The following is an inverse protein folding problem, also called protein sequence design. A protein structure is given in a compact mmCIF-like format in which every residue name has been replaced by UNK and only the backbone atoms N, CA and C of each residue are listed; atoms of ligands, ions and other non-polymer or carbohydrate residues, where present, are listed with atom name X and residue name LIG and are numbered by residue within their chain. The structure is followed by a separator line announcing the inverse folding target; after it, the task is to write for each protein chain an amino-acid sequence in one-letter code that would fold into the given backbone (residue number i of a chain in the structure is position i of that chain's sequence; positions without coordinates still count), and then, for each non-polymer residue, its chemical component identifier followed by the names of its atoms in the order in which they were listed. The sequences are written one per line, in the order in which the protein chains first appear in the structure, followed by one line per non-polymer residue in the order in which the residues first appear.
data_IF_696956076179
#
_entry.id   IF_696956076179
#
_cell.length_a   1.000
_cell.length_b   1.000
_cell.length_c   1.000
_cell.angle_alpha   90.00
_cell.angle_beta   90.00
_cell.angle_gamma   90.00
#
_symmetry.space_group_name_H-M   'P 1'
#
loop_
_entity.id
_entity.type
_entity.pdbx_description
1 polymer ?
#
# COMPACT_ATOMS: atom_id res chain seq x y z
N UNK A 1 -39.04 -26.46 -38.27
CA UNK A 1 -38.51 -26.33 -36.44
C UNK A 1 -37.63 -27.40 -36.62
N UNK A 2 -36.06 -27.10 -36.61
CA UNK A 2 -34.81 -27.67 -36.29
C UNK A 2 -34.27 -27.17 -35.35
N UNK A 3 -34.21 -27.47 -34.07
CA UNK A 3 -33.49 -27.26 -32.88
C UNK A 3 -32.23 -26.58 -32.81
N UNK A 4 -32.46 -25.43 -32.49
CA UNK A 4 -31.39 -24.35 -32.24
C UNK A 4 -30.45 -25.02 -31.44
N UNK A 5 -29.03 -25.21 -31.93
CA UNK A 5 -28.01 -26.18 -31.61
C UNK A 5 -26.82 -24.80 -30.42
N UNK A 6 -27.51 -25.13 -29.08
CA UNK A 6 -26.67 -23.98 -28.10
C UNK A 6 -25.39 -24.55 -28.06
N UNK A 7 -24.83 -23.66 -28.93
CA UNK A 7 -23.01 -23.37 -28.71
C UNK A 7 -22.81 -23.04 -27.03
N UNK A 8 -22.74 -24.04 -26.19
CA UNK A 8 -22.07 -23.17 -24.89
C UNK A 8 -20.65 -22.55 -25.08
N UNK A 9 -19.97 -21.67 -25.14
CA UNK A 9 -18.74 -21.24 -25.70
C UNK A 9 -18.32 -21.68 -23.85
N UNK A 10 -17.15 -22.51 -24.06
CA UNK A 10 -16.05 -22.64 -23.10
C UNK A 10 -15.86 -21.69 -22.43
N UNK A 11 -15.93 -20.72 -21.52
CA UNK A 11 -15.56 -19.98 -20.46
C UNK A 11 -14.08 -20.66 -19.96
N UNK A 12 -13.74 -21.38 -20.05
CA UNK A 12 -12.35 -21.78 -19.63
C UNK A 12 -10.87 -21.38 -20.24
N UNK A 13 -10.88 -19.93 -20.02
CA UNK A 13 -9.44 -19.40 -20.70
C UNK A 13 -9.84 -17.80 -20.18
N UNK A 14 -8.79 -17.93 -19.22
CA UNK A 14 -7.99 -16.47 -18.93
C UNK A 14 -8.64 -16.16 -17.12
N UNK A 15 -7.93 -17.07 -17.16
CA UNK A 15 -7.54 -16.99 -15.17
C UNK A 15 -5.65 -17.42 -15.17
N UNK A 16 -4.82 -16.83 -16.03
CA UNK A 16 -3.12 -16.34 -16.20
C UNK A 16 -3.95 -15.13 -14.62
N UNK A 17 -3.75 -15.69 -13.26
CA UNK A 17 -3.46 -14.67 -12.31
C UNK A 17 -2.48 -13.97 -12.66
N UNK A 18 -2.50 -12.33 -12.76
CA UNK A 18 -2.15 -11.69 -12.35
C UNK A 18 -1.50 -11.99 -11.02
N UNK A 19 0.20 -12.91 -10.96
CA UNK A 19 0.73 -12.94 -9.77
C UNK A 19 1.40 -11.31 -9.28
N UNK A 20 0.78 -11.10 -8.12
CA UNK A 20 1.37 -9.70 -7.76
C UNK A 20 0.69 -9.07 -7.48
N UNK A 21 -0.71 -8.98 -8.00
CA UNK A 21 -2.21 -8.43 -7.08
C UNK A 21 -3.04 -8.98 -6.46
N UNK A 22 -3.78 -8.61 -5.12
CA UNK A 22 -4.40 -9.28 -4.07
C UNK A 22 -5.50 -8.98 -5.05
N UNK A 23 -6.55 -9.57 -5.46
CA UNK A 23 -8.03 -9.31 -5.22
C UNK A 23 -8.75 -10.25 -4.77
N UNK A 24 -9.72 -9.66 -4.24
CA UNK A 24 -10.38 -10.61 -3.43
C UNK A 24 -12.43 -10.34 -3.67
N UNK A 25 -12.96 -11.19 -3.08
CA UNK A 25 -14.28 -10.98 -3.04
C UNK A 25 -15.16 -10.14 -2.46
N UNK A 26 -15.83 -9.83 -2.69
CA UNK A 26 -16.85 -8.78 -1.74
C UNK A 26 -16.05 -7.20 -1.39
N UNK A 27 -16.73 -6.61 -0.87
CA UNK A 27 -16.35 -4.66 -0.19
C UNK A 27 -14.96 -5.00 0.40
N UNK A 28 -14.08 -3.96 0.48
CA UNK A 28 -13.22 -3.67 0.59
C UNK A 28 -13.58 -3.74 2.34
N UNK A 29 -12.44 -4.35 3.55
CA UNK A 29 -12.46 -4.36 4.89
C UNK A 29 -12.05 -3.06 5.47
N UNK A 30 -12.86 -2.69 6.42
CA UNK A 30 -12.70 -1.25 7.44
C UNK A 30 -12.29 -1.20 8.26
N UNK A 31 -10.74 -1.29 8.58
CA UNK A 31 -10.25 -1.42 9.62
C UNK A 31 -10.19 -0.13 10.87
N UNK A 32 -10.47 0.03 11.67
CA UNK A 32 -9.72 0.56 12.99
C UNK A 32 -8.44 1.44 12.38
N UNK A 33 -8.75 2.81 12.14
CA UNK A 33 -7.31 3.60 12.19
C UNK A 33 -6.65 4.08 13.51
N UNK A 34 -5.05 4.45 13.25
CA UNK A 34 -4.63 5.13 14.44
C UNK A 34 -5.47 6.40 14.97
N UNK A 35 -5.68 6.25 16.31
CA UNK A 35 -6.64 6.78 17.04
C UNK A 35 -5.13 8.06 17.33
N UNK A 36 -5.75 9.64 17.01
CA UNK A 36 -5.46 10.91 17.62
C UNK A 36 -4.07 10.70 17.02
N UNK A 37 -4.29 10.73 15.39
CA UNK A 37 -2.91 10.86 14.63
C UNK A 37 -2.39 11.60 14.51
N UNK A 38 -1.88 12.10 14.47
CA UNK A 38 -0.80 13.40 14.20
C UNK A 38 0.46 13.57 13.26
N UNK A 39 0.15 14.25 11.82
CA UNK A 39 0.37 14.06 10.31
C UNK A 39 2.05 14.99 11.15
N UNK A 40 2.21 15.78 11.88
CA UNK A 40 3.56 16.56 12.30
C UNK A 40 4.37 15.12 12.41
N UNK A 41 4.23 14.61 13.66
CA UNK A 41 5.05 13.20 13.84
C UNK A 41 5.21 11.97 12.83
N UNK A 42 4.02 12.11 11.72
CA UNK A 42 4.39 11.39 10.98
C UNK A 42 5.84 11.29 9.69
N UNK A 43 5.77 12.78 9.85
CA UNK A 43 6.58 13.14 8.83
C UNK A 43 8.27 12.55 8.48
N UNK A 44 8.83 12.66 7.81
CA UNK A 44 10.39 12.15 7.27
C UNK A 44 10.24 11.22 6.50
N UNK A 45 11.22 10.47 6.71
CA UNK A 45 11.45 9.42 5.59
C UNK A 45 10.72 7.89 6.56
N UNK A 46 10.86 7.00 5.96
CA UNK A 46 9.90 5.72 6.18
C UNK A 46 10.90 4.73 4.92
N UNK A 47 11.33 3.70 5.85
CA UNK A 47 11.71 2.41 5.05
C UNK A 47 10.50 1.59 4.77
N UNK A 48 10.12 0.75 3.64
CA UNK A 48 9.00 0.17 3.12
C UNK A 48 9.84 -1.36 4.04
N UNK A 49 9.31 -2.26 4.68
CA UNK A 49 10.04 -3.47 5.63
C UNK A 49 9.32 -4.76 4.67
N UNK A 50 7.63 -4.58 4.86
CA UNK A 50 7.06 -5.73 3.86
C UNK A 50 5.80 -4.96 3.34
N UNK A 51 5.50 -5.39 2.13
CA UNK A 51 4.51 -5.05 1.50
C UNK A 51 3.62 -6.35 0.72
N UNK A 52 2.30 -6.24 0.58
CA UNK A 52 1.63 -6.99 -0.32
C UNK A 52 1.74 -6.63 -1.81
N UNK A 53 2.63 -7.22 -2.36
CA UNK A 53 3.28 -6.69 -3.80
C UNK A 53 1.96 -6.26 -4.56
N UNK A 54 2.72 -4.90 -4.93
CA UNK A 54 2.05 -4.41 -6.26
C UNK A 54 2.90 -3.94 -7.40
N UNK A 55 1.69 -4.01 -8.42
CA UNK A 55 2.22 -4.28 -9.74
C UNK A 55 3.61 -3.45 -10.24
N UNK A 56 3.39 -1.69 -9.51
CA UNK A 56 4.49 -0.64 -9.60
C UNK A 56 5.93 -0.56 -8.77
N UNK A 57 5.97 -1.23 -7.99
CA UNK A 57 7.06 -1.48 -7.16
C UNK A 57 7.36 -2.79 -7.10
N UNK A 58 9.16 -2.63 -7.92
CA UNK A 58 9.60 -3.92 -8.16
C UNK A 58 10.87 -3.74 -7.78
N UNK A 59 11.58 -2.83 -6.97
CA UNK A 59 12.71 -2.62 -6.95
C UNK A 59 13.22 -3.23 -5.66
N UNK A 60 14.48 -3.01 -5.18
CA UNK A 60 15.02 -2.70 -3.86
C UNK A 60 14.61 -1.18 -3.06
N UNK A 61 15.04 -1.27 -1.57
CA UNK A 61 15.65 -0.07 -1.00
C UNK A 61 15.01 0.51 -0.75
N UNK A 62 13.52 0.29 -0.83
CA UNK A 62 12.39 1.63 -1.34
C UNK A 62 12.15 2.08 -0.34
N UNK A 63 12.01 3.74 -0.17
CA UNK A 63 11.81 4.27 1.00
C UNK A 63 10.92 5.59 0.41
N UNK A 64 9.75 6.04 1.19
CA UNK A 64 9.07 7.20 1.14
C UNK A 64 9.54 8.56 1.69
N UNK A 65 9.32 9.25 1.52
CA UNK A 65 10.02 10.55 2.55
C UNK A 65 8.34 11.74 2.63
N UNK A 66 8.21 12.42 3.43
CA UNK A 66 6.59 12.86 3.81
C UNK A 66 7.36 14.30 4.30
N UNK A 67 6.83 15.39 3.70
CA UNK A 67 6.82 16.95 4.15
C UNK A 67 5.76 17.86 3.99
N UNK A 68 5.76 18.04 4.88
CA UNK A 68 4.51 19.29 4.50
C UNK A 68 4.79 20.26 3.67
N UNK A 69 4.06 20.99 2.84
CA UNK A 69 3.46 21.81 2.39
C UNK A 69 2.92 22.97 2.67
N UNK A 70 3.08 24.12 2.04
CA UNK A 70 2.46 25.61 2.45
C UNK A 70 1.02 25.56 2.63
N UNK A 71 0.73 24.45 1.90
CA UNK A 71 -1.39 24.48 1.80
C UNK A 71 -1.70 23.45 2.64
N UNK A 72 -0.76 22.85 4.02
CA UNK A 72 -0.97 21.79 4.69
C UNK A 72 -1.06 20.34 4.32
N UNK A 73 -0.88 20.28 2.73
CA UNK A 73 -1.07 19.05 2.48
C UNK A 73 0.57 18.30 2.97
N UNK A 74 0.32 16.97 2.47
CA UNK A 74 1.47 15.99 2.15
C UNK A 74 2.51 15.90 1.12
N UNK A 75 3.71 16.08 0.80
CA UNK A 75 4.00 15.91 -0.34
C UNK A 75 4.99 14.46 0.11
N UNK A 76 4.73 13.77 -0.67
CA UNK A 76 5.51 12.25 -0.55
C UNK A 76 5.98 11.90 -1.46
N UNK A 77 7.26 12.00 -1.40
CA UNK A 77 8.64 11.63 -2.78
C UNK A 77 9.12 9.70 -2.07
N UNK A 78 8.50 8.80 -3.33
CA UNK A 78 8.79 7.17 -3.06
C UNK A 78 9.74 7.04 -3.84
N UNK A 79 11.13 6.13 -3.70
CA UNK A 79 12.31 6.06 -4.28
C UNK A 79 12.23 4.91 -4.12
N UNK A 80 13.20 4.26 -5.08
CA UNK A 80 13.83 2.56 -5.15
C UNK A 80 14.35 2.03 -6.01
N UNK A 81 15.52 1.35 -5.51
CA UNK A 81 17.03 1.00 -6.55
C UNK A 81 16.15 -0.22 -7.45
N UNK A 82 16.51 0.27 -9.02
CA UNK A 82 16.08 -0.73 -9.59
C UNK A 82 17.06 -1.88 -9.83
N UNK A 83 16.91 -2.69 -10.68
CA UNK A 83 17.88 -4.18 -11.16
C UNK A 83 19.31 -3.44 -11.63
N UNK A 84 18.75 -2.53 -12.30
CA UNK A 84 20.15 -2.15 -13.35
C UNK A 84 20.46 -0.98 -12.10
N UNK A 85 21.04 -0.53 -10.98
CA UNK A 85 21.05 0.29 -10.57
C UNK A 85 20.61 1.46 -10.32
N UNK A 86 19.79 2.10 -11.12
CA UNK A 86 19.16 2.93 -11.01
C UNK A 86 18.38 3.95 -10.07
N UNK A 87 18.34 4.36 -9.68
CA UNK A 87 17.23 5.31 -8.58
C UNK A 87 15.82 5.88 -9.42
N UNK A 88 14.94 4.70 -9.15
CA UNK A 88 13.33 5.62 -9.57
C UNK A 88 12.57 6.17 -8.18
N UNK A 89 11.81 7.45 -9.16
CA UNK A 89 11.28 8.12 -7.81
C UNK A 89 9.85 8.56 -8.57
N UNK A 90 9.19 9.02 -7.99
CA UNK A 90 7.75 8.88 -7.87
C UNK A 90 7.38 10.01 -7.03
N UNK A 91 7.03 11.54 -7.56
CA UNK A 91 6.25 12.56 -6.35
C UNK A 91 4.48 12.62 -6.06
N UNK A 92 4.19 12.29 -5.20
CA UNK A 92 2.62 12.74 -4.83
C UNK A 92 2.33 13.39 -3.84
N UNK A 93 1.12 14.12 -3.91
CA UNK A 93 0.80 14.41 -2.53
C UNK A 93 -0.50 13.58 -2.37
N UNK A 94 -0.61 13.92 -0.60
CA UNK A 94 -1.55 13.09 0.07
C UNK A 94 -1.96 13.95 0.89
N UNK A 95 -3.17 13.82 1.41
CA UNK A 95 -4.43 15.03 2.12
C UNK A 95 -5.61 14.26 2.61
N UNK A 96 -5.73 14.52 3.99
CA UNK A 96 -6.50 14.41 4.65
C UNK A 96 -8.11 13.91 3.69
N UNK A 97 -8.58 12.72 4.07
CA UNK A 97 -10.25 12.76 3.85
C UNK A 97 -11.52 13.31 4.72
N UNK A 98 -11.04 13.47 5.95
CA UNK A 98 -11.72 14.40 6.80
C UNK A 98 -11.12 14.62 7.76
N UNK A 99 -11.26 15.85 8.36
CA UNK A 99 -10.84 16.15 9.25
C UNK A 99 -10.49 15.28 10.90
N UNK A 100 -11.72 14.78 10.87
CA UNK A 100 -12.55 14.13 11.91
C UNK A 100 -11.91 12.76 12.26
N UNK A 101 -10.87 12.12 10.47
CA UNK A 101 -10.03 10.73 10.41
C UNK A 101 -8.77 11.42 10.04
N UNK A 102 -7.94 11.99 11.01
CA UNK A 102 -6.85 12.54 9.68
C UNK A 102 -5.62 11.32 9.38
N UNK A 103 -6.06 10.20 10.44
CA UNK A 103 -5.30 9.31 9.52
C UNK A 103 -5.75 8.40 8.53
N UNK A 104 -7.05 8.55 8.29
CA UNK A 104 -7.80 8.27 6.25
C UNK A 104 -6.94 9.61 5.65
N UNK A 105 -6.21 9.41 4.68
CA UNK A 105 -5.64 10.26 3.67
C UNK A 105 -6.43 9.65 2.25
N UNK A 106 -6.28 10.37 1.44
CA UNK A 106 -6.01 10.21 0.05
C UNK A 106 -4.82 10.82 -0.99
N UNK A 107 -3.99 9.59 -1.21
CA UNK A 107 -2.77 9.78 -1.60
C UNK A 107 -3.16 10.42 -3.49
N UNK A 108 -2.37 11.15 -4.19
CA UNK A 108 -2.81 11.26 -5.78
C UNK A 108 -1.08 11.46 -6.15
N UNK A 109 -0.56 10.82 -7.26
CA UNK A 109 0.65 10.41 -7.59
C UNK A 109 0.57 11.31 -9.01
N UNK A 110 -0.56 10.99 -10.07
CA UNK A 110 -0.50 11.51 -11.21
C UNK A 110 -2.02 12.43 -11.31
N UNK A 111 -1.85 13.82 -11.90
CA UNK A 111 -3.12 14.85 -12.05
C UNK A 111 -3.90 13.96 -12.79
N UNK A 112 -3.79 13.01 -13.73
CA UNK A 112 -5.06 12.09 -14.48
C UNK A 112 -5.53 11.26 -14.22
N UNK A 113 -4.63 10.74 -12.52
CA UNK A 113 -5.76 9.06 -12.07
C UNK A 113 -6.80 10.02 -11.11
N UNK A 114 -7.32 8.93 -9.86
CA UNK A 114 -7.73 9.08 -9.02
C UNK A 114 -7.14 9.13 -7.87
N UNK A 115 -8.03 9.70 -7.20
CA UNK A 115 -7.21 9.35 -5.21
C UNK A 115 -7.16 8.11 -5.16
N UNK A 116 -5.57 7.87 -4.25
CA UNK A 116 -6.08 6.02 -3.33
C UNK A 116 -6.09 6.21 -2.41
N UNK A 117 -6.90 5.53 -1.84
CA UNK A 117 -6.56 5.64 0.29
C UNK A 117 -5.22 5.27 0.33
N UNK A 118 -4.64 5.86 1.46
CA UNK A 118 -3.95 5.92 2.07
C UNK A 118 -4.14 5.94 4.20
N UNK A 119 -4.47 4.43 4.13
CA UNK A 119 -5.10 5.05 6.01
C UNK A 119 -3.86 4.05 6.95
N UNK A 120 -3.71 4.76 8.09
CA UNK A 120 -2.69 4.67 9.01
C UNK A 120 -3.47 4.09 9.62
N UNK A 121 -3.20 2.56 10.11
CA UNK A 121 -3.85 1.62 10.47
C UNK A 121 -3.31 1.63 12.37
N UNK A 122 -1.68 2.03 11.89
CA UNK A 122 -1.22 1.42 13.32
C UNK A 122 0.19 3.01 13.35
N UNK A 123 0.89 3.51 14.35
CA UNK A 123 2.00 4.04 14.08
C UNK A 123 2.40 4.16 15.47
N UNK A 124 3.75 4.38 15.86
CA UNK A 124 4.03 5.01 17.17
C UNK A 124 5.02 6.16 16.62
N UNK A 125 4.87 6.56 15.39
CA UNK A 125 5.57 7.58 14.57
C UNK A 125 7.13 7.56 14.94
N UNK A 126 7.79 6.93 15.54
CA UNK A 126 9.19 6.69 16.18
C UNK A 126 10.05 5.55 15.37
N UNK A 127 9.07 4.54 14.99
CA UNK A 127 9.50 2.82 15.08
C UNK A 127 9.03 2.76 13.13
N UNK A 128 7.66 2.59 13.99
CA UNK A 128 6.73 1.55 12.51
C UNK A 128 5.44 2.30 12.45
N UNK A 129 5.00 1.95 11.30
CA UNK A 129 3.40 2.64 10.58
C UNK A 129 3.32 1.25 9.78
N UNK A 130 2.18 0.95 9.85
CA UNK A 130 1.10 0.23 9.35
C UNK A 130 0.10 0.99 8.47
N UNK A 131 0.16 0.31 6.92
CA UNK A 131 -0.88 1.31 5.97
C UNK A 131 -1.78 0.38 5.13
N UNK A 132 -2.38 0.68 4.86
CA UNK A 132 -3.61 0.00 4.12
C UNK A 132 -4.58 1.06 3.06
N UNK A 133 -4.66 0.00 1.72
CA UNK A 133 -5.26 1.10 0.81
C UNK A 133 -6.19 0.24 0.31
N UNK A 134 -7.53 -0.02 -0.26
CA UNK A 134 -8.65 -0.29 -0.53
C UNK A 134 -9.30 0.01 -1.94
N UNK A 135 -9.58 -0.58 -2.70
CA UNK A 135 -10.19 0.04 -3.84
C UNK A 135 -11.53 -1.18 -4.50
N UNK A 136 -12.29 -0.77 -4.37
CA UNK A 136 -14.01 -1.66 -4.70
C UNK A 136 -13.55 -1.24 -6.02
N UNK A 137 -14.04 -3.09 -6.89
CA UNK A 137 -14.17 -2.27 -8.37
C UNK A 137 -15.37 -3.34 -8.81
N UNK A 138 -16.28 -2.64 -8.75
CA UNK A 138 -17.58 -3.18 -9.59
C UNK A 138 -18.37 -4.15 -8.82
N UNK A 139 -18.50 -3.24 -7.42
CA UNK A 139 -19.35 -3.95 -6.00
C UNK A 139 -19.15 -5.23 -5.66
N UNK A 140 -18.25 -5.89 -6.59
CA UNK A 140 -18.43 -7.32 -6.26
C UNK A 140 -16.60 -7.77 -6.18
N UNK A 141 -15.49 -7.13 -5.85
CA UNK A 141 -14.31 -7.50 -6.03
C UNK A 141 -13.71 -6.13 -5.05
N UNK A 142 -12.39 -6.44 -4.20
CA UNK A 142 -11.73 -5.08 -4.61
C UNK A 142 -10.09 -5.78 -4.49
N UNK A 143 -9.13 -4.63 -4.51
CA UNK A 143 -7.88 -4.50 -4.68
C UNK A 143 -7.73 -4.34 -3.33
N UNK A 144 -6.79 -4.84 -2.10
CA UNK A 144 -5.90 -3.80 -1.46
C UNK A 144 -4.29 -3.86 -1.65
N UNK A 145 -3.58 -3.21 -0.60
CA UNK A 145 -2.12 -3.21 -1.06
C UNK A 145 -1.68 -2.47 0.89
N UNK A 146 -1.39 -3.55 1.11
CA UNK A 146 -0.49 -2.78 2.65
C UNK A 146 0.78 -2.74 2.78
N UNK A 147 1.23 -1.79 3.22
CA UNK A 147 2.81 -1.63 3.57
C UNK A 147 3.03 -1.51 5.16
N UNK A 148 4.32 -2.36 5.96
CA UNK A 148 4.49 -2.12 7.47
C UNK A 148 6.02 -1.25 6.28
N UNK A 149 5.93 -0.24 7.21
CA UNK A 149 6.72 1.02 7.12
C UNK A 149 7.69 1.06 8.61
N UNK A 150 9.11 0.96 8.57
CA UNK A 150 10.20 1.02 9.44
C UNK A 150 10.63 2.57 9.42
N UNK A 151 10.86 3.31 10.30
CA UNK A 151 12.51 4.87 10.48
C UNK A 151 13.41 4.14 10.22
N UNK A 152 13.72 2.69 10.29
CA UNK A 152 15.17 1.66 10.22
C UNK A 152 14.58 1.31 9.09
N UNK A 153 15.49 0.57 8.50
CA UNK A 153 15.56 -0.35 7.08
C UNK A 153 15.36 -2.07 7.97
N UNK A 154 15.30 -2.02 8.99
CA UNK A 154 14.78 -3.36 9.70
C UNK A 154 13.94 -3.20 10.92
N UNK A 155 12.87 -4.05 11.35
CA UNK A 155 12.16 -3.59 12.16
C UNK A 155 12.32 -5.19 13.63
N UNK A 156 11.95 -5.17 14.05
CA UNK A 156 11.92 -6.76 15.12
C UNK A 156 11.22 -7.50 14.73
N UNK A 157 10.53 -8.51 14.81
CA UNK A 157 9.89 -9.72 14.46
C UNK A 157 8.84 -9.76 14.87
N UNK A 158 8.62 -9.29 16.44
CA UNK A 158 7.86 -9.06 17.03
C UNK A 158 6.73 -8.06 16.86
N UNK A 159 7.41 -6.75 16.48
CA UNK A 159 6.55 -6.04 16.14
C UNK A 159 6.24 -6.00 14.48
N UNK A 160 6.71 -6.75 13.82
CA UNK A 160 6.09 -7.42 12.38
C UNK A 160 5.02 -8.31 12.30
N UNK A 161 4.60 -9.07 13.36
CA UNK A 161 3.97 -9.94 13.79
C UNK A 161 2.46 -9.30 14.57
N UNK A 162 3.37 -8.47 15.28
CA UNK A 162 1.89 -7.75 15.83
C UNK A 162 0.79 -6.74 15.03
N UNK A 163 1.66 -6.19 13.41
CA UNK A 163 1.68 -5.23 12.60
C UNK A 163 0.29 -6.32 11.93
N UNK A 164 1.00 -7.63 11.61
CA UNK A 164 -0.02 -8.64 10.93
C UNK A 164 -0.91 -9.27 11.53
N UNK A 165 -0.91 -9.12 13.01
CA UNK A 165 -1.97 -9.34 13.52
C UNK A 165 -3.59 -8.83 13.62
N UNK A 166 -2.89 -7.32 13.48
CA UNK A 166 -3.81 -6.78 13.13
C UNK A 166 -4.25 -6.27 12.04
N UNK A 167 -4.08 -6.77 10.60
CA UNK A 167 -4.47 -6.83 9.61
C UNK A 167 -5.36 -8.51 9.64
N UNK A 168 -4.85 -9.80 10.27
CA UNK A 168 -5.55 -11.15 10.00
C UNK A 168 -6.96 -10.54 10.69
N UNK A 169 -6.86 -10.01 12.50
CA UNK A 169 -7.87 -9.34 13.02
C UNK A 169 -9.23 -8.65 12.32
N UNK A 170 -8.77 -7.76 10.94
CA UNK A 170 -9.48 -7.01 10.60
C UNK A 170 -9.65 -7.80 8.77
N UNK A 171 -9.38 -8.91 8.82
CA UNK A 171 -9.92 -10.40 7.54
C UNK A 171 -9.29 -9.99 6.45
N UNK A 172 -7.87 -9.34 6.42
CA UNK A 172 -7.07 -8.79 5.52
C UNK A 172 -6.00 -9.84 5.81
N UNK A 173 -5.70 -10.37 4.28
CA UNK A 173 -4.52 -11.24 3.88
C UNK A 173 -3.13 -11.28 4.14
N UNK A 174 -2.42 -11.72 4.78
CA UNK A 174 -0.84 -11.24 4.82
C UNK A 174 -0.29 -12.57 4.23
N UNK A 175 -0.60 -13.60 3.43
CA UNK A 175 -0.29 -14.67 3.25
C UNK A 175 0.58 -14.37 2.09
N UNK A 176 0.49 -13.39 0.90
CA UNK A 176 0.71 -12.57 -0.08
C UNK A 176 1.92 -11.86 0.27
N UNK A 177 2.27 -11.12 1.48
CA UNK A 177 3.00 -10.55 1.81
C UNK A 177 4.54 -10.71 1.54
N UNK A 178 4.97 -9.87 0.96
CA UNK A 178 6.90 -9.78 0.95
C UNK A 178 7.30 -8.84 1.15
N UNK A 179 8.67 -9.64 2.08
CA UNK A 179 10.00 -8.95 2.59
C UNK A 179 10.51 -8.15 1.26
N UNK A 180 10.65 -6.76 1.67
CA UNK A 180 11.43 -5.85 1.09
C UNK A 180 12.91 -5.85 1.47
N UNK A 181 13.64 -5.88 0.04
CA UNK A 181 14.74 -6.04 0.39
C UNK A 181 15.85 -4.51 0.36
N UNK A 182 16.14 -4.76 2.12
CA UNK A 182 16.65 -2.92 2.43
C UNK A 182 18.23 -4.04 3.00
N UNK A 183 18.71 -4.66 2.25
CA UNK A 183 20.03 -4.88 2.26
C UNK A 183 21.03 -4.05 1.16
N UNK A 184 22.42 -3.99 1.55
CA UNK A 184 23.29 -3.17 0.70
C UNK A 184 22.74 -1.79 -0.40
N UNK A 185 22.09 -1.23 0.29
CA UNK A 185 21.51 0.08 -0.41
C UNK A 185 22.18 0.93 -0.56
N UNK A 186 22.85 2.06 -1.18
CA UNK A 186 23.70 2.63 -1.93
C UNK A 186 23.41 4.00 -0.96
N UNK A 187 24.47 5.09 -0.43
CA UNK A 187 24.14 6.13 0.39
C UNK A 187 23.03 7.15 -0.64
N UNK A 188 22.86 6.81 -2.27
CA UNK A 188 22.99 8.05 -2.52
C UNK A 188 20.62 7.22 -2.69
N UNK A 189 20.39 6.66 -1.47
CA UNK A 189 19.14 6.73 -1.79
C UNK A 189 18.10 7.71 -0.71
#
# INVERSE_FOLDING_TARGET
MVPVLLLLPALAGLFGAAEGQAFHLGKCPHPPVQENFDVNKYLGKWYEIEKIPVSFEKGSCIQANYSLKENGNVKVINKELRADGTVNQIEGEATPENITEPAKLAVKFFWFMPSAPYWVLATDYENYALVYSCTTIIWLFHMDHVWILGRNPYLPPETVTYLKDILTSNNIEVEKMTITDQVNCPESM
#
